data_IF_921692644817
#
_entry.id   IF_921692644817
#
_cell.length_a   1.000
_cell.length_b   1.000
_cell.length_c   1.000
_cell.angle_alpha   90.00
_cell.angle_beta   90.00
_cell.angle_gamma   90.00
#
_symmetry.space_group_name_H-M   'P 1'
#
loop_
_entity.id
_entity.type
_entity.pdbx_description
1 polymer ?
#
# COMPACT_ATOMS: atom_id res chain seq x y z
N UNK A 1 18.53 -7.37 -18.80
CA UNK A 1 17.49 -6.28 -17.46
C UNK A 1 17.44 -4.82 -18.33
N UNK A 2 16.45 -4.40 -18.72
CA UNK A 2 15.67 -3.69 -19.74
C UNK A 2 16.31 -2.54 -18.93
N UNK A 3 16.69 -0.60 -19.18
CA UNK A 3 16.87 0.02 -18.83
C UNK A 3 15.98 1.21 -19.71
N UNK A 4 15.94 2.21 -18.86
CA UNK A 4 15.36 3.23 -19.27
C UNK A 4 15.71 4.40 -19.05
N UNK A 5 16.23 5.10 -19.90
CA UNK A 5 16.66 6.59 -20.27
C UNK A 5 15.63 7.52 -20.17
N UNK A 6 15.36 8.63 -19.34
CA UNK A 6 14.49 9.52 -19.27
C UNK A 6 15.57 10.81 -19.51
N UNK A 7 15.06 11.95 -20.88
CA UNK A 7 16.16 12.90 -21.15
C UNK A 7 15.19 13.83 -20.89
N UNK A 8 16.16 15.01 -20.33
CA UNK A 8 15.34 16.25 -20.28
C UNK A 8 14.27 16.56 -19.20
N UNK A 9 14.76 15.46 -18.47
CA UNK A 9 13.54 15.53 -17.07
C UNK A 9 13.97 17.28 -16.22
N UNK A 10 12.58 17.64 -16.34
CA UNK A 10 12.35 19.20 -15.29
C UNK A 10 12.93 18.96 -14.00
N UNK A 11 14.04 20.00 -13.93
CA UNK A 11 14.79 20.26 -12.90
C UNK A 11 13.87 20.23 -11.25
N UNK A 12 12.79 20.73 -11.28
CA UNK A 12 11.83 20.68 -10.15
C UNK A 12 11.25 19.04 -10.11
N UNK A 13 11.06 18.27 -11.22
CA UNK A 13 11.20 16.73 -11.04
C UNK A 13 11.86 16.16 -10.57
N UNK A 14 13.32 16.49 -11.04
CA UNK A 14 14.59 15.53 -10.84
C UNK A 14 14.68 15.55 -9.07
N UNK A 15 14.47 16.91 -8.33
CA UNK A 15 14.63 17.08 -7.61
C UNK A 15 13.69 16.50 -6.21
N UNK A 16 12.33 17.09 -6.92
CA UNK A 16 11.77 16.30 -5.81
C UNK A 16 11.72 14.15 -5.86
N UNK A 17 11.78 14.22 -7.10
CA UNK A 17 12.64 12.64 -6.85
C UNK A 17 13.59 12.28 -5.63
N UNK A 18 14.59 12.96 -5.54
CA UNK A 18 15.80 12.88 -5.02
C UNK A 18 15.43 12.78 -3.31
N UNK A 19 14.53 13.94 -3.06
CA UNK A 19 14.07 14.07 -1.73
C UNK A 19 12.82 12.76 -1.50
N UNK A 20 12.21 12.14 -2.19
CA UNK A 20 11.18 11.76 -1.76
C UNK A 20 12.12 10.22 -1.90
N UNK A 21 12.98 9.43 -2.44
CA UNK A 21 13.68 8.82 -2.52
C UNK A 21 14.29 8.64 -0.77
N UNK A 22 15.46 10.04 -0.73
CA UNK A 22 15.77 10.08 0.99
C UNK A 22 14.92 9.80 1.99
N UNK A 23 13.37 10.23 1.99
CA UNK A 23 12.53 10.21 2.97
C UNK A 23 11.87 8.90 2.60
N UNK A 24 12.07 8.05 1.86
CA UNK A 24 11.37 6.72 2.03
C UNK A 24 12.86 5.72 2.04
N UNK A 25 14.12 6.15 2.42
CA UNK A 25 15.39 5.50 2.42
C UNK A 25 15.67 4.62 1.03
N UNK A 26 15.59 4.80 -0.16
CA UNK A 26 15.47 3.75 -1.27
C UNK A 26 16.72 4.51 -1.93
N UNK A 27 17.17 4.18 -3.27
CA UNK A 27 17.58 5.10 -4.31
C UNK A 27 16.51 5.82 -5.00
N UNK A 28 17.29 6.73 -5.91
CA UNK A 28 16.46 7.60 -7.10
C UNK A 28 15.63 6.43 -8.15
N UNK A 29 16.14 5.78 -8.38
CA UNK A 29 16.17 4.53 -9.45
C UNK A 29 15.24 3.88 -8.72
N UNK A 30 15.14 3.18 -7.78
CA UNK A 30 14.50 2.24 -7.17
C UNK A 30 12.93 3.13 -6.71
N UNK A 31 12.91 4.43 -6.61
CA UNK A 31 11.84 5.03 -6.11
C UNK A 31 11.03 5.56 -7.49
N UNK A 32 11.98 5.68 -8.40
CA UNK A 32 11.13 5.63 -9.83
C UNK A 32 10.06 4.47 -10.43
N UNK A 33 10.88 3.45 -10.25
CA UNK A 33 10.13 1.86 -10.26
C UNK A 33 8.94 1.86 -9.22
N UNK A 34 8.87 2.18 -8.24
CA UNK A 34 7.73 2.38 -7.07
C UNK A 34 6.55 3.03 -8.06
N UNK A 35 7.34 4.07 -8.06
CA UNK A 35 5.94 5.63 -8.85
C UNK A 35 5.21 4.77 -10.05
N UNK A 36 6.44 3.93 -10.82
CA UNK A 36 5.47 3.06 -11.82
C UNK A 36 4.66 2.28 -12.01
N UNK A 37 5.34 1.34 -11.11
CA UNK A 37 4.63 0.26 -10.50
C UNK A 37 3.33 0.58 -9.46
N UNK A 38 3.22 1.74 -8.82
CA UNK A 38 1.99 1.87 -8.14
C UNK A 38 1.06 2.41 -9.20
N UNK A 39 1.42 3.84 -10.48
CA UNK A 39 0.35 3.78 -11.42
C UNK A 39 -0.26 3.11 -12.57
N UNK A 40 0.63 1.59 -12.80
CA UNK A 40 0.66 0.64 -13.14
C UNK A 40 -0.41 -0.29 -12.32
N UNK A 41 -0.31 -0.59 -11.14
CA UNK A 41 -1.48 -1.03 -10.35
C UNK A 41 -2.87 -0.41 -10.73
N UNK A 42 -3.08 -1.38 -11.52
CA UNK A 42 -4.89 -0.79 -12.06
C UNK A 42 -5.52 -1.13 -10.42
N UNK A 43 -5.99 0.26 -9.82
CA UNK A 43 -6.76 -0.23 -8.79
C UNK A 43 -7.85 -1.40 -8.90
N UNK A 44 -8.18 -2.28 -8.21
CA UNK A 44 -8.99 -3.06 -8.16
C UNK A 44 -10.08 -3.29 -6.98
N UNK A 45 -11.03 -2.41 -6.76
CA UNK A 45 -11.77 -2.10 -5.58
C UNK A 45 -11.93 -3.88 -4.90
N UNK A 46 -11.21 -4.17 -3.92
CA UNK A 46 -11.13 -4.98 -3.53
C UNK A 46 -12.46 -5.37 -2.68
N UNK A 47 -13.32 -5.84 -3.76
CA UNK A 47 -14.98 -6.32 -3.82
C UNK A 47 -14.88 -7.81 -2.65
N UNK A 48 -15.37 -7.37 -1.07
CA UNK A 48 -15.68 -7.95 0.15
C UNK A 48 -17.28 -8.92 -0.19
N UNK A 49 -17.29 -9.66 -0.29
CA UNK A 49 -18.39 -11.24 -0.35
C UNK A 49 -19.44 -9.74 0.86
N UNK A 50 -20.64 -10.13 0.45
CA UNK A 50 -21.73 -9.46 1.78
C UNK A 50 -21.24 -9.79 3.15
N UNK A 51 -21.38 -9.07 4.32
CA UNK A 51 -21.66 -9.57 5.54
C UNK A 51 -21.84 -10.63 5.57
N UNK A 52 -21.62 -11.52 6.27
CA UNK A 52 -21.82 -13.39 6.48
C UNK A 52 -22.88 -13.13 7.63
N UNK A 53 -23.78 -13.26 7.22
CA UNK A 53 -25.13 -13.64 8.35
C UNK A 53 -24.72 -14.52 9.30
N UNK A 54 -24.73 -14.63 10.67
CA UNK A 54 -24.06 -15.34 11.60
C UNK A 54 -25.35 -15.59 12.03
N UNK A 55 -25.76 -17.12 12.33
CA UNK A 55 -27.32 -17.59 13.52
C UNK A 55 -26.89 -16.84 14.64
N UNK A 56 -25.85 -16.80 15.33
CA UNK A 56 -25.90 -16.26 16.29
C UNK A 56 -25.26 -14.20 16.36
N UNK A 57 -26.29 -13.55 16.80
CA UNK A 57 -25.54 -12.15 16.62
C UNK A 57 -24.01 -11.86 17.40
N UNK A 58 -23.39 -11.37 16.35
CA UNK A 58 -21.60 -11.06 17.09
C UNK A 58 -21.84 -9.47 18.06
N UNK A 59 -22.37 -9.55 19.15
CA UNK A 59 -22.02 -8.22 20.30
C UNK A 59 -20.64 -8.31 19.90
N UNK A 60 -20.52 -6.97 21.04
CA UNK A 60 -19.29 -6.53 21.75
C UNK A 60 -18.92 -7.51 22.55
N UNK A 61 -20.32 -7.60 23.46
CA UNK A 61 -20.17 -8.51 24.93
C UNK A 61 -19.39 -9.97 24.38
N UNK A 62 -19.56 -10.44 23.32
CA UNK A 62 -19.17 -12.00 22.85
C UNK A 62 -17.32 -11.46 22.53
N UNK A 63 -17.54 -10.82 21.65
CA UNK A 63 -15.96 -10.38 20.80
C UNK A 63 -14.85 -10.07 22.25
N UNK A 64 -15.36 -9.39 23.62
CA UNK A 64 -14.31 -9.24 24.30
C UNK A 64 -14.49 -10.42 25.24
N UNK A 65 -15.30 -10.84 25.18
CA UNK A 65 -15.10 -12.42 25.99
C UNK A 65 -13.84 -13.34 25.28
N UNK A 66 -14.22 -13.44 23.85
CA UNK A 66 -13.22 -14.03 23.36
C UNK A 66 -12.15 -14.02 22.99
N UNK A 67 -11.91 -12.27 22.91
CA UNK A 67 -10.27 -11.57 23.00
C UNK A 67 -9.64 -12.07 24.43
N UNK A 68 -10.60 -12.30 25.66
CA UNK A 68 -9.94 -12.71 26.72
C UNK A 68 -9.80 -13.78 27.13
N UNK A 69 -10.21 -14.95 26.41
CA UNK A 69 -10.07 -16.31 26.53
C UNK A 69 -8.95 -16.54 25.66
N UNK A 70 -9.07 -15.96 24.01
CA UNK A 70 -7.80 -16.06 23.59
C UNK A 70 -6.43 -15.86 24.12
N UNK A 71 -6.32 -15.44 25.48
CA UNK A 71 -5.33 -14.17 25.61
C UNK A 71 -4.82 -15.18 26.86
N UNK A 72 -5.41 -16.69 27.48
CA UNK A 72 -4.84 -17.78 28.76
C UNK A 72 -4.26 -18.33 27.56
#
# INVERSE_FOLDING_TARGET
>A
MAALLIKDLPVDVHKWLKREAEAHRRSMTQQVIVLFEERMRKFKPVHFPPPFKTRTPLTAEFIDKAKKEGRR
#
